data_IF_217916319913
#
_entry.id   IF_217916319913
#
_cell.length_a   1.000
_cell.length_b   1.000
_cell.length_c   1.000
_cell.angle_alpha   90.00
_cell.angle_beta   90.00
_cell.angle_gamma   90.00
#
_symmetry.space_group_name_H-M   'P 1'
#
loop_
_entity.id
_entity.type
_entity.pdbx_description
1 polymer ?
#
# COMPACT_ATOMS: atom_id res chain seq x y z
N UNK A 1 -25.40 -50.68 0.57
CA UNK A 1 -26.80 -50.09 0.96
C UNK A 1 -25.93 -48.82 1.04
N UNK A 2 -25.53 -47.80 0.08
CA UNK A 2 -25.74 -47.61 -1.02
C UNK A 2 -27.33 -47.28 -0.84
N UNK A 3 -27.76 -45.28 -1.09
CA UNK A 3 -28.86 -44.34 -1.65
C UNK A 3 -29.37 -43.93 -0.29
N UNK A 4 -29.71 -42.71 -0.31
CA UNK A 4 -29.94 -41.79 -1.23
C UNK A 4 -29.38 -40.06 -1.03
N UNK A 5 -28.90 -39.20 -1.81
CA UNK A 5 -28.78 -37.81 -1.67
C UNK A 5 -30.21 -38.00 -2.03
N UNK A 6 -30.69 -36.32 -1.75
CA UNK A 6 -31.75 -35.56 -2.61
C UNK A 6 -31.49 -34.09 -3.03
N UNK A 7 -31.69 -33.91 -4.25
CA UNK A 7 -31.66 -33.03 -5.49
C UNK A 7 -31.68 -31.81 -4.82
N UNK A 8 -30.64 -30.38 -5.27
CA UNK A 8 -31.05 -29.09 -5.01
C UNK A 8 -32.18 -28.76 -6.06
N UNK A 9 -33.01 -27.38 -5.30
CA UNK A 9 -33.94 -26.98 -6.37
C UNK A 9 -33.11 -25.60 -6.76
N UNK A 10 -32.92 -25.48 -7.91
CA UNK A 10 -32.43 -24.48 -8.65
C UNK A 10 -33.40 -22.99 -8.35
N UNK A 11 -33.27 -21.90 -8.08
CA UNK A 11 -33.65 -20.88 -8.02
C UNK A 11 -33.19 -19.77 -8.74
N UNK A 12 -33.42 -19.47 -10.26
CA UNK A 12 -33.27 -18.01 -10.72
C UNK A 12 -32.55 -17.16 -10.07
N UNK A 13 -31.72 -16.61 -11.32
CA UNK A 13 -31.34 -15.47 -11.01
C UNK A 13 -32.12 -14.16 -10.84
N UNK A 14 -32.50 -13.07 -10.21
CA UNK A 14 -32.68 -11.64 -10.05
C UNK A 14 -32.21 -10.82 -10.10
N UNK A 15 -31.86 -10.16 -11.73
CA UNK A 15 -31.37 -9.16 -11.56
C UNK A 15 -32.47 -7.86 -10.44
N UNK A 16 -30.88 -6.77 -10.05
CA UNK A 16 -32.07 -5.88 -9.28
C UNK A 16 -31.84 -4.98 -10.14
N UNK A 17 -32.50 -4.37 -11.46
CA UNK A 17 -32.66 -3.13 -11.92
C UNK A 17 -32.86 -1.70 -10.98
N UNK A 18 -31.61 -1.03 -10.55
CA UNK A 18 -32.06 0.56 -9.97
C UNK A 18 -32.31 1.28 -10.93
N UNK A 19 -33.62 1.27 -10.79
CA UNK A 19 -34.11 2.71 -11.76
C UNK A 19 -33.61 4.03 -11.01
N UNK A 20 -32.96 4.88 -11.64
CA UNK A 20 -32.45 6.14 -11.42
C UNK A 20 -33.62 7.29 -12.05
N UNK A 21 -34.61 8.10 -11.13
CA UNK A 21 -35.41 8.65 -11.70
C UNK A 21 -34.75 10.21 -11.60
N UNK A 22 -35.02 10.69 -12.43
CA UNK A 22 -34.25 11.47 -13.34
C UNK A 22 -35.10 13.02 -13.28
N UNK A 23 -35.21 13.83 -11.74
CA UNK A 23 -36.49 14.58 -12.04
C UNK A 23 -36.13 16.00 -12.78
N UNK A 24 -36.78 16.14 -14.23
CA UNK A 24 -36.81 17.39 -15.01
C UNK A 24 -37.73 18.66 -14.31
N UNK A 25 -36.93 19.67 -13.20
CA UNK A 25 -37.09 20.84 -13.35
C UNK A 25 -36.99 21.51 -14.01
N UNK A 26 -37.88 22.32 -14.66
CA UNK A 26 -38.14 23.50 -14.93
C UNK A 26 -38.48 24.07 -14.38
N UNK A 27 -37.68 25.13 -14.26
CA UNK A 27 -38.19 27.02 -13.75
C UNK A 27 -37.44 28.10 -14.10
N UNK A 28 -37.92 28.69 -15.02
CA UNK A 28 -37.78 29.84 -15.45
C UNK A 28 -38.09 30.89 -15.01
N UNK A 29 -36.95 32.00 -14.56
CA UNK A 29 -36.83 33.11 -14.25
C UNK A 29 -35.75 33.52 -13.58
N UNK A 30 -35.00 34.73 -14.37
CA UNK A 30 -34.21 35.90 -13.29
C UNK A 30 -33.29 35.50 -12.82
N UNK A 31 -31.83 36.48 -13.50
CA UNK A 31 -31.29 37.24 -12.37
C UNK A 31 -29.75 36.86 -12.67
N UNK A 32 -28.68 37.58 -13.20
CA UNK A 32 -27.48 37.49 -12.89
C UNK A 32 -26.93 37.40 -11.83
N UNK A 33 -26.41 36.39 -11.54
CA UNK A 33 -24.77 36.37 -10.32
C UNK A 33 -24.18 34.78 -10.65
N UNK A 34 -23.61 35.07 -11.73
CA UNK A 34 -22.79 34.07 -11.63
C UNK A 34 -21.36 33.59 -10.88
N UNK A 35 -21.63 33.54 -9.84
CA UNK A 35 -20.76 33.09 -8.39
C UNK A 35 -19.73 31.80 -9.14
N UNK A 36 -18.87 32.24 -9.02
CA UNK A 36 -17.31 30.91 -9.29
C UNK A 36 -18.34 29.94 -8.31
N UNK A 37 -18.33 28.65 -8.58
CA UNK A 37 -18.12 27.13 -8.53
C UNK A 37 -17.37 26.67 -8.61
N UNK A 38 -16.01 27.25 -7.78
CA UNK A 38 -15.05 26.06 -7.20
C UNK A 38 -15.44 25.07 -6.90
N UNK A 39 -15.84 23.66 -7.74
CA UNK A 39 -16.17 22.43 -6.75
C UNK A 39 -14.81 22.22 -6.40
N UNK A 40 -14.54 22.23 -5.02
CA UNK A 40 -13.67 21.72 -4.07
C UNK A 40 -13.81 19.95 -4.83
N UNK A 41 -12.15 19.72 -5.11
CA UNK A 41 -11.97 18.75 -5.36
C UNK A 41 -10.96 18.87 -3.78
N UNK A 42 -11.72 17.92 -2.82
CA UNK A 42 -10.99 17.77 -1.71
C UNK A 42 -12.01 16.37 -1.21
N UNK A 43 -11.68 15.17 -1.84
CA UNK A 43 -12.31 13.90 -1.77
C UNK A 43 -11.05 13.44 -1.29
N UNK A 44 -10.57 13.09 0.08
CA UNK A 44 -9.76 12.13 0.89
C UNK A 44 -10.46 11.04 0.54
N UNK A 45 -9.35 10.26 -0.89
CA UNK A 45 -9.93 9.34 -1.13
C UNK A 45 -9.51 7.90 0.03
N UNK A 46 -10.47 7.09 0.49
CA UNK A 46 -10.18 5.69 0.98
C UNK A 46 -9.05 5.45 0.15
N UNK A 47 -7.72 5.73 -0.28
CA UNK A 47 -7.01 4.68 -0.91
C UNK A 47 -7.10 3.58 -1.13
N UNK A 48 -6.78 2.80 -2.56
CA UNK A 48 -7.67 1.23 -2.70
C UNK A 48 -6.87 0.49 -1.95
N UNK A 49 -7.79 -0.32 -0.81
CA UNK A 49 -7.17 -0.78 0.14
C UNK A 49 -6.36 -2.19 -0.25
N UNK A 50 -6.73 -2.91 -1.94
CA UNK A 50 -5.90 -3.60 -2.52
C UNK A 50 -4.19 -3.04 -2.24
N UNK A 51 -3.93 -1.48 -2.62
CA UNK A 51 -2.57 -1.18 -2.83
C UNK A 51 -2.01 -1.21 -1.45
N UNK A 52 -2.74 -0.50 -0.45
CA UNK A 52 -2.29 -0.59 0.87
C UNK A 52 -2.12 -1.83 1.67
N UNK A 53 -2.66 -3.06 0.78
CA UNK A 53 -2.52 -4.50 1.35
C UNK A 53 -1.02 -4.86 0.59
N UNK A 54 -0.58 -4.30 -0.59
CA UNK A 54 0.86 -4.82 -1.07
C UNK A 54 1.57 -4.11 -0.46
N UNK A 55 1.92 -2.80 -0.02
CA UNK A 55 2.94 -2.03 0.95
C UNK A 55 2.62 -2.69 2.57
N UNK A 56 1.78 -3.79 2.96
CA UNK A 56 1.77 -4.23 4.60
C UNK A 56 2.17 -5.69 4.06
N UNK A 57 2.17 -6.49 2.87
CA UNK A 57 2.53 -7.84 2.90
C UNK A 57 3.84 -7.72 2.41
N UNK A 58 4.19 -6.44 1.61
CA UNK A 58 5.82 -6.56 0.73
C UNK A 58 6.89 -5.80 2.06
N UNK A 59 6.44 -5.19 2.67
CA UNK A 59 7.04 -4.11 3.93
C UNK A 59 7.21 -5.17 4.94
N UNK A 60 6.23 -6.35 5.25
CA UNK A 60 6.96 -7.65 5.59
C UNK A 60 8.21 -8.39 5.74
N UNK A 61 7.51 -8.52 4.23
CA UNK A 61 8.29 -9.77 3.22
C UNK A 61 10.16 -9.37 3.38
N UNK A 62 9.94 -7.68 3.47
CA UNK A 62 11.08 -7.42 3.48
C UNK A 62 12.31 -6.91 4.16
N UNK A 63 11.06 -6.94 5.78
CA UNK A 63 11.94 -7.23 7.15
C UNK A 63 12.21 -8.84 7.41
N UNK A 64 11.67 -9.60 6.36
CA UNK A 64 12.00 -11.18 6.32
C UNK A 64 12.96 -11.67 5.49
N UNK A 65 13.54 -11.12 4.77
CA UNK A 65 14.24 -11.44 3.64
C UNK A 65 15.47 -10.62 4.36
N UNK A 66 15.69 -9.43 4.92
CA UNK A 66 16.61 -9.17 6.09
C UNK A 66 16.89 -10.04 6.72
N UNK A 67 16.38 -10.32 7.83
CA UNK A 67 16.46 -11.02 8.84
C UNK A 67 16.89 -12.28 8.45
N UNK A 68 16.28 -13.10 7.50
CA UNK A 68 16.89 -14.43 6.41
C UNK A 68 18.36 -14.21 6.29
N UNK A 69 19.19 -13.18 5.51
CA UNK A 69 19.90 -12.69 4.89
C UNK A 69 21.28 -12.71 6.38
N UNK A 70 20.89 -12.48 7.19
CA UNK A 70 21.11 -12.15 8.94
C UNK A 70 21.59 -13.42 9.22
N UNK A 71 20.56 -14.10 9.32
CA UNK A 71 20.97 -15.64 9.85
C UNK A 71 21.67 -16.52 9.11
N UNK A 72 21.76 -16.26 7.54
CA UNK A 72 22.50 -16.91 6.76
C UNK A 72 24.18 -16.42 7.30
N UNK A 73 24.31 -15.18 6.74
CA UNK A 73 25.51 -14.05 6.88
C UNK A 73 26.50 -13.66 7.70
N UNK A 74 25.77 -13.22 9.07
CA UNK A 74 25.75 -13.22 10.32
C UNK A 74 25.43 -11.12 10.36
N UNK A 75 25.37 -10.51 9.46
CA UNK A 75 25.43 -9.18 8.93
C UNK A 75 23.86 -8.58 8.23
N UNK A 76 23.48 -7.45 8.61
CA UNK A 76 22.57 -6.62 8.69
C UNK A 76 22.84 -5.97 6.89
N UNK A 77 22.12 -5.79 5.92
CA UNK A 77 22.27 -5.13 4.97
C UNK A 77 21.30 -3.78 4.49
N UNK A 78 21.27 -2.41 4.37
CA UNK A 78 20.69 -1.35 4.24
C UNK A 78 20.63 -1.68 2.93
N UNK A 79 19.39 -1.37 2.19
CA UNK A 79 18.98 -0.79 0.86
C UNK A 79 17.87 -0.24 0.91
N UNK A 80 18.10 0.21 -0.76
CA UNK A 80 17.05 1.22 -1.09
C UNK A 80 17.49 2.68 -0.70
N UNK A 81 16.90 3.78 -1.06
CA UNK A 81 15.37 3.47 -1.47
C UNK A 81 15.52 3.40 -2.88
N UNK A 82 14.30 2.20 -3.16
CA UNK A 82 14.05 1.48 -4.79
C UNK A 82 12.57 1.57 -4.81
N UNK A 83 11.71 2.55 -5.73
CA UNK A 83 12.71 2.98 -6.99
C UNK A 83 13.08 4.25 -6.09
N UNK A 84 13.58 5.15 -6.97
CA UNK A 84 14.56 6.36 -6.22
C UNK A 84 13.40 7.18 -5.57
N UNK A 85 12.34 7.37 -6.52
CA UNK A 85 10.93 8.47 -6.42
C UNK A 85 10.07 7.24 -5.92
N UNK A 86 9.27 8.17 -4.64
CA UNK A 86 8.03 7.75 -4.22
C UNK A 86 7.02 8.06 -5.48
N UNK A 87 6.35 6.62 -5.38
CA UNK A 87 5.48 6.35 -6.84
C UNK A 87 3.93 7.42 -5.94
N UNK A 88 3.64 7.88 -6.82
CA UNK A 88 2.38 9.18 -6.25
C UNK A 88 1.68 8.94 -7.42
N UNK A 89 -0.18 9.11 -7.26
CA UNK A 89 -1.26 8.95 -7.51
C UNK A 89 -1.69 7.48 -8.06
N UNK A 90 -1.19 6.71 -7.27
CA UNK A 90 -1.75 4.91 -7.54
C UNK A 90 -0.87 4.90 -9.08
N UNK A 91 0.03 5.32 -9.35
CA UNK A 91 0.93 4.91 -10.37
C UNK A 91 1.91 4.26 -10.32
N UNK A 92 2.40 3.07 -10.70
CA UNK A 92 3.37 1.99 -10.29
C UNK A 92 4.78 2.19 -11.15
N UNK A 93 5.23 2.45 -10.46
CA UNK A 93 6.91 2.59 -10.97
C UNK A 93 7.53 1.63 -11.31
N UNK A 94 8.54 0.97 -12.44
CA UNK A 94 9.56 0.11 -12.57
C UNK A 94 10.50 0.05 -10.84
N UNK A 95 10.53 -1.24 -10.72
CA UNK A 95 11.12 -1.91 -9.38
C UNK A 95 12.82 -2.67 -10.18
N UNK A 96 13.63 -1.72 -10.26
CA UNK A 96 15.17 -2.43 -10.31
C UNK A 96 16.04 -2.58 -8.95
N UNK A 97 15.83 -3.43 -8.45
CA UNK A 97 16.11 -3.46 -7.17
C UNK A 97 18.03 -3.05 -7.38
N UNK A 98 18.80 -2.49 -5.94
CA UNK A 98 20.07 -2.33 -6.40
C UNK A 98 20.76 -3.57 -5.63
N UNK A 99 22.15 -3.71 -5.83
CA UNK A 99 22.74 -4.46 -5.30
C UNK A 99 22.81 -5.58 -3.74
N UNK A 100 22.54 -4.46 -2.99
CA UNK A 100 22.16 -5.45 -1.79
C UNK A 100 20.57 -5.94 -1.31
N UNK A 101 19.75 -5.01 -2.23
CA UNK A 101 17.93 -5.65 -2.09
C UNK A 101 18.21 -7.05 -2.84
N UNK A 102 18.92 -7.00 -3.90
CA UNK A 102 18.97 -8.07 -4.92
C UNK A 102 19.83 -9.62 -3.99
N UNK A 103 20.62 -9.63 -3.32
CA UNK A 103 21.83 -9.96 -2.47
C UNK A 103 20.72 -10.49 -1.12
N UNK A 104 19.09 -9.88 -0.56
CA UNK A 104 18.90 -9.91 0.22
C UNK A 104 17.67 -11.36 -0.48
N UNK A 105 17.63 -11.00 -1.35
CA UNK A 105 16.56 -11.92 -2.55
C UNK A 105 15.36 -10.98 -2.56
N UNK A 106 14.54 -9.96 -2.60
CA UNK A 106 13.71 -9.52 -2.10
C UNK A 106 13.49 -8.85 -4.08
N UNK A 107 11.89 -9.17 -3.88
CA UNK A 107 11.74 -9.19 -5.26
C UNK A 107 10.09 -8.75 -5.05
N UNK A 108 9.99 -7.61 -4.90
CA UNK A 108 8.43 -7.38 -4.81
C UNK A 108 6.98 -7.55 -6.14
N UNK A 109 7.77 -7.52 -7.64
CA UNK A 109 7.28 -7.62 -8.84
C UNK A 109 8.12 -6.45 -9.23
N UNK A 110 7.72 -6.29 -10.74
CA UNK A 110 8.55 -5.61 -11.88
C UNK A 110 7.68 -4.31 -11.49
N UNK A 111 7.03 -3.76 -11.32
CA UNK A 111 6.30 -2.25 -11.25
C UNK A 111 5.57 -2.70 -9.95
N UNK A 112 5.80 -1.74 -8.51
CA UNK A 112 5.47 -1.07 -7.51
C UNK A 112 5.13 -0.04 -7.29
N UNK A 113 3.62 0.20 -6.31
CA UNK A 113 3.03 1.48 -5.98
C UNK A 113 3.78 2.27 -4.80
N UNK A 114 4.99 1.13 -4.07
CA UNK A 114 5.86 1.90 -3.02
C UNK A 114 7.19 1.75 -3.56
N UNK A 115 8.20 2.29 -2.94
CA UNK A 115 9.29 2.61 -2.53
C UNK A 115 9.50 2.03 -1.63
N UNK A 116 10.33 0.93 -1.62
CA UNK A 116 11.34 0.15 -0.74
C UNK A 116 12.93 0.62 -0.05
N UNK A 117 12.98 0.79 1.14
CA UNK A 117 13.76 1.37 1.97
C UNK A 117 14.29 0.12 3.41
N UNK A 118 15.74 -0.23 3.39
CA UNK A 118 16.13 -1.04 4.60
C UNK A 118 16.94 -0.10 5.17
N UNK A 119 16.95 0.68 6.39
CA UNK A 119 17.60 1.40 7.30
C UNK A 119 18.13 0.78 8.19
N UNK A 120 19.38 0.49 9.06
CA UNK A 120 20.48 0.02 9.36
C UNK A 120 21.11 0.89 10.66
N UNK A 121 20.65 1.14 11.64
CA UNK A 121 20.95 2.04 12.67
C UNK A 121 21.49 0.88 13.77
N UNK A 122 22.82 1.47 14.92
CA UNK A 122 22.78 1.13 15.62
C UNK A 122 22.56 1.67 17.01
N UNK A 123 21.79 1.17 17.80
CA UNK A 123 21.24 1.76 19.34
C UNK A 123 22.31 2.42 20.13
N UNK A 124 21.70 3.08 21.19
CA UNK A 124 22.68 3.35 22.26
C UNK A 124 23.75 2.13 23.25
N UNK A 125 22.71 1.29 23.05
CA UNK A 125 23.74 -0.19 23.43
C UNK A 125 25.00 -0.97 22.65
N UNK A 126 25.20 -0.52 21.53
CA UNK A 126 25.58 -1.08 20.26
C UNK A 126 24.87 -2.14 19.63
N UNK A 127 23.70 -2.31 19.85
CA UNK A 127 22.90 -3.37 19.19
C UNK A 127 22.29 -3.02 17.91
N UNK A 128 22.38 -3.92 16.47
CA UNK A 128 21.76 -3.40 15.23
C UNK A 128 20.45 -3.21 15.93
N UNK A 129 19.65 -2.21 14.88
CA UNK A 129 17.83 -2.04 14.67
C UNK A 129 17.75 -1.88 13.32
N UNK A 130 17.39 -2.75 12.62
CA UNK A 130 16.71 -2.61 11.31
C UNK A 130 15.50 -2.11 10.79
N UNK A 131 15.09 -0.82 10.18
CA UNK A 131 13.70 -0.20 9.91
C UNK A 131 13.57 -0.82 8.43
N UNK A 132 12.55 -1.22 8.16
CA UNK A 132 11.72 -1.37 6.86
C UNK A 132 11.12 -0.60 6.55
N UNK A 133 10.62 -0.02 5.46
CA UNK A 133 9.75 0.88 4.73
C UNK A 133 9.19 0.41 3.56
N UNK A 134 8.18 0.98 3.58
CA UNK A 134 7.24 1.22 2.35
C UNK A 134 6.67 2.69 2.02
N UNK A 135 6.87 3.30 1.03
CA UNK A 135 6.50 5.00 1.01
C UNK A 135 5.50 4.93 -0.58
N UNK A 136 4.34 5.22 -0.15
CA UNK A 136 3.80 5.60 -1.46
C UNK A 136 2.61 7.15 -1.00
N UNK A 137 1.95 7.87 -2.19
CA UNK A 137 0.98 8.38 -2.05
C UNK A 137 -0.17 7.62 -2.97
N UNK A 138 -0.80 6.78 -2.50
CA UNK A 138 -1.82 6.30 -3.36
C UNK A 138 -2.40 7.09 -3.79
N UNK A 139 -3.49 7.98 -3.20
CA UNK A 139 -4.42 8.29 -3.38
C UNK A 139 -4.16 9.91 -4.26
N UNK A 140 -2.98 10.19 -4.53
CA UNK A 140 -2.55 11.51 -5.19
C UNK A 140 -2.93 12.71 -4.39
N UNK A 141 -3.04 13.05 -3.36
CA UNK A 141 -3.23 13.96 -2.32
C UNK A 141 -1.50 14.83 -1.90
N UNK A 142 -1.01 13.91 -2.45
CA UNK A 142 0.34 14.67 -2.07
C UNK A 142 1.27 14.10 -0.51
N UNK A 143 0.26 13.27 -0.04
CA UNK A 143 0.90 12.80 1.76
C UNK A 143 1.14 11.90 1.02
N UNK A 144 1.98 11.54 1.29
CA UNK A 144 3.09 9.91 1.37
C UNK A 144 2.59 9.31 2.86
N UNK A 145 2.52 8.31 3.00
CA UNK A 145 2.05 7.45 3.29
C UNK A 145 3.30 6.17 3.41
N UNK A 146 3.28 6.05 4.70
CA UNK A 146 5.07 5.02 5.27
C UNK A 146 4.24 4.25 6.16
N UNK A 147 4.64 2.89 5.78
CA UNK A 147 4.69 1.40 6.77
C UNK A 147 6.05 1.15 6.62
N UNK A 148 6.09 1.32 7.99
CA UNK A 148 7.31 0.42 9.23
C UNK A 148 7.13 -0.49 9.75
N UNK A 149 8.30 -1.24 9.93
CA UNK A 149 8.40 -2.75 10.51
C UNK A 149 9.91 -2.62 11.17
N UNK A 150 9.99 -2.43 12.72
CA UNK A 150 11.11 -2.60 12.90
C UNK A 150 11.70 -4.01 13.17
N UNK A 151 12.66 -4.43 13.16
CA UNK A 151 13.49 -5.88 13.57
C UNK A 151 14.25 -5.50 14.58
N UNK A 152 14.63 -5.81 15.60
CA UNK A 152 15.68 -6.04 16.53
C UNK A 152 16.66 -6.90 16.83
N UNK A 153 18.14 -6.55 17.45
CA UNK A 153 19.37 -7.68 17.26
C UNK A 153 18.50 -9.25 17.68
N UNK A 154 17.50 -9.83 18.47
CA UNK A 154 16.98 -10.76 18.23
C UNK A 154 16.40 -11.28 17.65
N UNK A 155 16.21 -10.79 16.07
CA UNK A 155 15.82 -11.01 14.73
C UNK A 155 13.64 -10.87 15.42
N UNK A 156 13.23 -10.98 16.37
CA UNK A 156 11.88 -10.03 16.44
C UNK A 156 10.95 -8.74 15.79
N UNK A 157 10.59 -9.00 14.49
CA UNK A 157 10.02 -7.94 14.23
C UNK A 157 8.36 -7.45 14.87
N UNK A 158 8.41 -6.06 14.85
CA UNK A 158 6.87 -4.93 15.00
C UNK A 158 5.68 -5.06 14.14
N UNK A 159 4.99 -4.63 14.53
CA UNK A 159 3.81 -4.86 13.64
C UNK A 159 3.70 -4.06 13.21
N UNK A 160 3.47 -3.73 11.61
CA UNK A 160 3.35 -2.72 10.81
C UNK A 160 2.53 -1.45 11.41
N UNK A 161 3.60 -0.49 11.32
CA UNK A 161 3.07 0.89 11.63
C UNK A 161 2.80 1.56 10.64
N UNK A 162 1.70 2.69 10.78
CA UNK A 162 1.28 3.36 9.06
C UNK A 162 1.13 4.70 9.32
N UNK A 163 1.97 5.35 9.06
CA UNK A 163 1.94 6.98 9.20
C UNK A 163 1.94 7.86 7.93
N UNK A 164 1.82 9.20 8.02
CA UNK A 164 1.67 9.91 6.71
C UNK A 164 2.86 10.73 6.96
N UNK A 165 3.88 11.29 5.96
CA UNK A 165 4.83 11.96 5.95
C UNK A 165 4.61 13.26 6.08
N UNK A 166 4.88 14.07 7.68
CA UNK A 166 4.23 15.35 7.95
C UNK A 166 5.10 16.20 6.89
N UNK A 167 5.01 17.29 6.54
CA UNK A 167 5.92 18.78 5.89
C UNK A 167 6.73 19.22 6.45
#
# INVERSE_FOLDING_TARGET
MENSVPDEPHVASRKRRVMVAVVLGVLVGGGAAGGALVLLRRGGGVGDPSLANEARVNVLRLCGDVQSYRDEHGVFLAGGPVPREVPRGGEPLPFEPDENLKRMGFNPGERVHYQYQVVVQETPLGEAEVTCYARGDLDGDGQVSVFTVTLDANGMTSAVKVERETE
#
